data_IF_039336587776
#
_entry.id   IF_039336587776
#
_cell.length_a   1.000
_cell.length_b   1.000
_cell.length_c   1.000
_cell.angle_alpha   90.00
_cell.angle_beta   90.00
_cell.angle_gamma   90.00
#
_symmetry.space_group_name_H-M   'P 1'
#
loop_
_entity.id
_entity.type
_entity.pdbx_description
1 polymer ?
#
# COMPACT_ATOMS: atom_id res chain seq x y z
N UNK A 1 -5.82 -68.90 -31.77
CA UNK A 1 -5.71 -68.70 -30.41
C UNK A 1 -4.29 -67.69 -30.66
N UNK A 2 -5.38 -66.56 -30.21
CA UNK A 2 -4.32 -65.34 -30.17
C UNK A 2 -3.53 -65.21 -28.45
N UNK A 3 -2.87 -64.46 -28.17
CA UNK A 3 -2.70 -63.86 -27.27
C UNK A 3 -2.26 -62.48 -27.59
N UNK A 4 -3.27 -61.59 -27.44
CA UNK A 4 -3.19 -60.32 -26.77
C UNK A 4 -2.31 -59.50 -25.91
N UNK A 5 -1.44 -59.52 -25.38
CA UNK A 5 -0.79 -58.66 -24.30
C UNK A 5 0.03 -57.44 -24.86
N UNK A 6 -0.88 -56.22 -24.66
CA UNK A 6 -0.19 -55.08 -24.98
C UNK A 6 0.45 -54.95 -24.05
N UNK A 7 1.67 -54.17 -24.76
CA UNK A 7 3.25 -53.67 -24.04
C UNK A 7 2.67 -52.47 -23.12
N UNK A 8 2.64 -52.68 -22.00
CA UNK A 8 2.64 -51.21 -21.21
C UNK A 8 4.00 -50.95 -20.91
N UNK A 9 4.55 -49.85 -21.87
CA UNK A 9 5.67 -49.47 -21.62
C UNK A 9 5.35 -48.33 -20.86
N UNK A 10 5.38 -48.73 -19.10
CA UNK A 10 5.39 -47.71 -18.22
C UNK A 10 6.60 -46.73 -18.43
N UNK A 11 6.84 -45.70 -19.03
CA UNK A 11 8.03 -44.69 -18.94
C UNK A 11 8.08 -44.35 -17.34
N UNK A 12 8.86 -45.32 -16.92
CA UNK A 12 9.30 -44.66 -15.73
C UNK A 12 10.64 -43.82 -15.61
N UNK A 13 9.89 -42.29 -15.71
CA UNK A 13 10.97 -40.98 -15.58
C UNK A 13 11.43 -41.57 -13.87
N UNK A 14 12.85 -41.82 -13.98
CA UNK A 14 13.57 -41.60 -12.86
C UNK A 14 13.50 -40.18 -12.41
N UNK A 15 12.54 -39.64 -11.60
CA UNK A 15 13.45 -38.41 -10.79
C UNK A 15 14.36 -38.26 -10.35
N UNK A 16 14.84 -37.91 -10.78
CA UNK A 16 16.77 -37.62 -9.77
C UNK A 16 16.06 -37.15 -8.59
N UNK A 17 16.51 -37.82 -7.09
CA UNK A 17 17.00 -37.24 -5.73
C UNK A 17 17.37 -36.08 -5.45
N UNK A 18 18.21 -35.46 -6.58
CA UNK A 18 18.46 -34.07 -6.28
C UNK A 18 17.73 -33.31 -7.01
N UNK A 19 16.93 -33.51 -8.19
CA UNK A 19 16.05 -32.98 -8.70
C UNK A 19 14.38 -32.54 -7.48
N UNK A 20 14.62 -33.64 -7.12
CA UNK A 20 13.23 -33.98 -5.83
C UNK A 20 13.62 -32.61 -4.81
N UNK A 21 15.09 -32.62 -4.43
CA UNK A 21 15.94 -32.02 -3.37
C UNK A 21 15.48 -30.44 -3.97
N UNK A 22 15.99 -30.10 -5.26
CA UNK A 22 16.01 -28.45 -5.51
C UNK A 22 14.58 -28.46 -5.47
N UNK A 23 13.63 -29.14 -6.31
CA UNK A 23 12.17 -28.51 -6.15
C UNK A 23 12.12 -28.30 -4.60
N UNK A 24 12.29 -29.08 -3.47
CA UNK A 24 11.46 -28.92 -2.21
C UNK A 24 12.39 -28.03 -1.98
N UNK A 25 13.85 -27.57 -2.20
CA UNK A 25 14.39 -26.22 -1.44
C UNK A 25 13.92 -25.32 -2.53
N UNK A 26 13.55 -25.13 -3.97
CA UNK A 26 12.70 -23.98 -4.13
C UNK A 26 11.33 -23.76 -3.71
N UNK A 27 10.63 -24.85 -3.45
CA UNK A 27 9.38 -25.06 -2.55
C UNK A 27 9.41 -24.52 -1.34
N UNK A 28 10.44 -24.76 -0.39
CA UNK A 28 10.96 -24.26 0.53
C UNK A 28 11.83 -22.84 0.63
N UNK A 29 12.50 -21.98 -0.12
CA UNK A 29 12.59 -21.04 -0.37
C UNK A 29 11.03 -20.25 -0.98
N UNK A 30 10.30 -20.69 -1.40
CA UNK A 30 9.50 -19.46 -1.91
C UNK A 30 8.01 -19.91 -0.18
N UNK A 31 8.55 -21.06 0.22
CA UNK A 31 7.64 -20.63 1.66
C UNK A 31 8.09 -20.26 2.95
N UNK A 32 9.06 -18.85 2.09
CA UNK A 32 8.43 -18.26 3.32
C UNK A 32 6.78 -18.11 3.39
N UNK A 33 6.40 -17.59 4.65
CA UNK A 33 4.90 -17.54 4.60
C UNK A 33 4.37 -16.01 4.38
N UNK A 34 3.50 -15.97 3.95
CA UNK A 34 2.61 -15.15 3.64
C UNK A 34 3.23 -13.72 5.02
N UNK A 35 3.27 -14.19 6.08
CA UNK A 35 3.98 -13.70 7.04
C UNK A 35 5.27 -12.92 7.43
N UNK A 36 6.36 -13.96 7.22
CA UNK A 36 7.70 -13.30 6.80
C UNK A 36 7.69 -12.53 5.64
N UNK A 37 6.89 -12.44 4.41
CA UNK A 37 7.03 -11.39 3.21
C UNK A 37 6.51 -10.29 3.96
N UNK A 38 5.85 -10.05 4.92
CA UNK A 38 4.84 -8.70 5.25
C UNK A 38 6.01 -7.99 6.52
N UNK A 39 6.50 -8.79 7.18
CA UNK A 39 7.24 -8.21 8.38
C UNK A 39 8.78 -8.15 8.63
N UNK A 40 9.34 -9.20 7.90
CA UNK A 40 10.80 -9.15 7.44
C UNK A 40 11.63 -8.69 6.97
N UNK A 41 13.01 -7.91 7.20
CA UNK A 41 13.14 -6.58 6.72
C UNK A 41 12.62 -5.06 5.88
N UNK A 42 11.26 -5.34 6.62
CA UNK A 42 10.64 -4.14 6.99
C UNK A 42 11.80 -2.75 8.00
N UNK A 43 11.57 -2.16 7.33
CA UNK A 43 12.50 -0.75 8.17
C UNK A 43 11.23 -0.01 9.12
N UNK A 44 11.02 -0.77 10.23
CA UNK A 44 9.43 -0.26 10.80
C UNK A 44 9.98 1.44 11.36
N UNK A 45 11.45 1.86 11.91
CA UNK A 45 11.63 3.26 11.93
C UNK A 45 11.16 4.08 10.84
N UNK A 46 11.78 3.76 9.29
CA UNK A 46 10.52 4.19 8.69
C UNK A 46 9.45 4.12 8.18
N UNK A 47 8.88 3.37 8.66
CA UNK A 47 7.34 3.45 8.92
C UNK A 47 6.81 3.93 10.03
N UNK A 48 7.57 3.87 11.13
CA UNK A 48 6.98 4.66 11.96
C UNK A 48 7.25 6.13 12.40
N UNK A 49 7.95 6.98 11.32
CA UNK A 49 8.36 8.14 10.93
C UNK A 49 7.85 8.54 10.09
N UNK A 50 7.97 8.34 8.61
CA UNK A 50 7.20 8.26 7.92
C UNK A 50 5.43 8.38 8.47
N UNK A 51 4.96 7.48 9.20
CA UNK A 51 3.18 7.50 10.03
C UNK A 51 3.17 9.25 10.16
N UNK A 52 4.11 9.50 11.32
CA UNK A 52 3.92 10.54 11.81
C UNK A 52 3.91 11.65 11.24
N UNK A 53 5.10 11.87 10.04
CA UNK A 53 5.15 12.92 9.40
C UNK A 53 4.29 13.25 8.65
N UNK A 54 4.09 12.54 7.73
CA UNK A 54 2.55 12.39 7.12
C UNK A 54 1.37 12.80 7.63
N UNK A 55 0.84 12.27 9.08
CA UNK A 55 -0.05 12.33 9.79
C UNK A 55 -0.11 14.09 9.96
N UNK A 56 0.99 14.34 10.66
CA UNK A 56 0.98 15.95 11.05
C UNK A 56 0.90 16.59 9.53
N UNK A 57 1.64 16.56 8.82
CA UNK A 57 1.12 17.12 7.27
C UNK A 57 -0.66 17.19 7.11
N UNK A 58 -1.20 15.97 6.95
CA UNK A 58 -2.65 16.08 7.19
C UNK A 58 -3.00 17.55 7.79
N UNK A 59 -2.75 17.29 9.05
CA UNK A 59 -3.31 18.20 10.14
C UNK A 59 -2.74 19.88 9.05
N UNK A 60 -1.42 19.94 8.93
CA UNK A 60 -1.03 21.02 7.95
C UNK A 60 -1.61 21.45 6.52
N UNK A 61 -1.98 20.11 6.33
CA UNK A 61 -2.49 20.45 4.69
C UNK A 61 -4.02 21.04 4.40
N UNK A 62 -5.04 20.12 5.49
CA UNK A 62 -6.46 20.79 5.57
C UNK A 62 -6.27 21.85 6.53
N UNK A 63 -5.21 22.84 7.27
CA UNK A 63 -5.68 23.83 7.88
C UNK A 63 -5.74 24.73 6.87
N UNK A 64 -6.27 25.73 7.48
CA UNK A 64 -6.50 27.48 7.04
C UNK A 64 -5.21 28.24 6.33
N UNK A 65 -4.14 27.62 6.95
CA UNK A 65 -2.83 27.98 6.25
C UNK A 65 -2.36 27.72 5.04
N UNK A 66 -2.56 26.77 4.58
CA UNK A 66 -2.32 25.64 3.23
C UNK A 66 -3.91 25.88 2.62
N UNK A 67 -4.52 24.06 2.30
CA UNK A 67 -6.05 24.53 1.01
C UNK A 67 -6.97 24.19 2.26
N UNK A 68 -7.26 24.09 3.70
CA UNK A 68 -8.43 23.80 4.37
C UNK A 68 -9.50 24.35 4.03
N UNK A 69 -9.36 26.12 3.98
CA UNK A 69 -10.36 27.14 3.61
C UNK A 69 -11.71 26.68 2.39
N UNK A 70 -10.51 26.85 1.46
CA UNK A 70 -11.45 26.17 -0.03
C UNK A 70 -11.82 25.03 -0.20
N UNK A 71 -11.25 23.89 0.16
CA UNK A 71 -11.44 22.59 0.80
C UNK A 71 -12.41 22.18 1.33
N UNK A 72 -12.44 22.74 2.33
CA UNK A 72 -13.38 22.60 3.30
C UNK A 72 -15.31 23.44 2.97
N UNK A 73 -14.82 24.16 2.32
CA UNK A 73 -16.22 25.18 1.06
C UNK A 73 -16.58 24.33 0.63
N UNK A 74 -15.13 23.20 -0.43
CA UNK A 74 -15.80 22.28 -1.20
C UNK A 74 -15.93 21.26 -0.91
N UNK A 75 -15.87 20.88 0.45
CA UNK A 75 -16.51 19.57 0.66
C UNK A 75 -17.97 19.88 1.34
N UNK A 76 -18.60 21.02 1.42
CA UNK A 76 -19.22 21.57 2.63
C UNK A 76 -18.85 21.25 4.38
N UNK A 77 -18.00 21.46 4.51
CA UNK A 77 -17.42 21.00 6.42
C UNK A 77 -17.26 22.32 6.80
N UNK A 78 -17.98 22.74 8.03
CA UNK A 78 -17.96 23.90 9.00
C UNK A 78 -16.53 24.24 9.25
N UNK A 79 -16.14 25.39 9.08
CA UNK A 79 -15.00 25.86 9.31
C UNK A 79 -14.71 26.85 10.69
N UNK A 80 -13.99 26.83 11.56
CA UNK A 80 -13.91 27.38 12.21
C UNK A 80 -13.45 26.81 14.23
N UNK A 81 -13.19 27.87 15.36
CA UNK A 81 -12.70 27.62 16.16
C UNK A 81 -13.40 26.56 17.10
N UNK A 82 -14.55 26.22 16.63
CA UNK A 82 -15.59 25.24 17.60
C UNK A 82 -15.71 24.39 16.53
N UNK A 83 -15.46 23.47 15.28
CA UNK A 83 -15.45 23.25 14.42
C UNK A 83 -14.59 21.87 15.52
N UNK A 84 -15.64 20.68 15.41
CA UNK A 84 -15.16 19.41 16.26
C UNK A 84 -14.72 18.30 14.90
N UNK A 85 -13.63 18.03 14.68
CA UNK A 85 -13.05 16.90 13.91
C UNK A 85 -13.94 15.70 13.96
N UNK A 86 -13.97 15.08 13.28
CA UNK A 86 -14.67 13.74 14.27
C UNK A 86 -13.70 12.79 14.20
N UNK A 87 -13.56 12.11 15.37
CA UNK A 87 -12.55 11.57 15.82
C UNK A 87 -12.50 9.86 15.03
N UNK A 88 -13.56 9.48 14.36
CA UNK A 88 -13.72 8.33 13.90
C UNK A 88 -12.85 8.94 12.51
N UNK A 89 -13.40 9.83 12.01
CA UNK A 89 -11.83 10.36 10.69
C UNK A 89 -10.76 10.62 10.99
N UNK A 90 -10.24 10.55 12.17
CA UNK A 90 -8.77 11.18 12.34
C UNK A 90 -8.11 9.40 12.67
N UNK A 91 -8.76 9.11 13.15
CA UNK A 91 -8.49 7.62 13.84
C UNK A 91 -8.34 6.85 12.10
N UNK A 92 -8.90 6.85 11.48
CA UNK A 92 -9.30 6.14 10.02
C UNK A 92 -7.95 6.45 8.66
N UNK A 93 -7.95 8.02 9.34
CA UNK A 93 -6.65 8.71 8.68
C UNK A 93 -5.58 8.54 9.17
N UNK A 94 -5.20 7.94 10.53
CA UNK A 94 -3.54 7.43 10.81
C UNK A 94 -3.88 6.35 10.39
N UNK A 95 -4.60 5.30 10.56
CA UNK A 95 -4.53 3.92 10.21
C UNK A 95 -4.74 3.54 9.05
N UNK A 96 -4.76 4.55 7.92
CA UNK A 96 -4.75 4.63 6.39
C UNK A 96 -3.47 4.97 6.13
N UNK A 97 -2.63 6.22 6.99
CA UNK A 97 -1.53 6.28 6.99
C UNK A 97 -0.39 4.99 7.20
N UNK A 98 -0.67 4.83 8.46
CA UNK A 98 -0.02 3.57 8.16
C UNK A 98 0.46 2.90 7.71
N UNK A 99 -0.42 2.13 7.30
CA UNK A 99 -0.72 0.87 5.90
C UNK A 99 -0.18 1.40 4.92
N UNK A 100 -0.27 2.86 4.24
CA UNK A 100 0.97 3.04 3.17
C UNK A 100 1.56 3.28 3.55
N UNK A 101 2.26 3.88 4.80
CA UNK A 101 3.84 3.96 5.00
C UNK A 101 4.41 2.55 5.14
N UNK A 102 3.75 1.49 5.41
CA UNK A 102 4.29 0.06 5.50
C UNK A 102 4.05 -0.70 4.10
N UNK A 103 3.11 -0.39 2.98
CA UNK A 103 3.14 -0.89 2.17
C UNK A 103 5.06 0.22 0.74
N UNK A 104 4.90 1.03 1.37
CA UNK A 104 6.35 1.61 0.91
C UNK A 104 7.20 1.04 1.47
N UNK A 105 7.73 0.76 2.87
CA UNK A 105 8.49 0.02 3.54
C UNK A 105 8.68 -0.82 2.60
N UNK A 106 7.45 -2.07 2.56
CA UNK A 106 7.33 -3.18 1.67
C UNK A 106 7.63 -3.16 0.28
N UNK A 107 7.72 -2.06 -0.49
CA UNK A 107 8.34 -1.95 -1.65
C UNK A 107 9.66 -1.34 -1.44
N UNK A 108 10.56 -1.03 -0.72
CA UNK A 108 11.43 -0.64 -0.65
C UNK A 108 12.28 -1.94 -0.38
N UNK A 109 11.78 -2.38 0.60
CA UNK A 109 12.63 -3.76 0.70
C UNK A 109 12.33 -5.15 0.04
N UNK A 110 11.99 -4.72 -1.30
CA UNK A 110 11.59 -5.88 -2.23
C UNK A 110 12.03 -5.25 -3.79
N UNK A 111 12.44 -4.19 -3.72
CA UNK A 111 12.71 -3.51 -4.75
C UNK A 111 10.87 -3.20 -5.77
N UNK A 112 10.03 -3.07 -5.39
CA UNK A 112 9.10 -3.10 -5.79
C UNK A 112 8.34 -2.13 -6.06
N UNK A 113 9.04 -0.58 -6.29
CA UNK A 113 8.45 0.39 -6.35
C UNK A 113 7.72 0.96 -7.53
N UNK A 114 7.55 0.41 -8.01
CA UNK A 114 6.71 0.59 -9.28
C UNK A 114 5.06 -0.25 -8.84
N UNK A 115 5.16 -1.05 -8.29
CA UNK A 115 3.75 -1.36 -7.99
C UNK A 115 3.21 -0.64 -6.67
N UNK A 116 4.46 0.19 -5.98
CA UNK A 116 4.18 0.93 -4.61
C UNK A 116 3.18 2.24 -5.60
N UNK A 117 3.79 2.61 -6.62
CA UNK A 117 3.80 3.91 -7.02
C UNK A 117 2.13 3.83 -7.71
N UNK A 118 1.77 2.68 -8.38
CA UNK A 118 0.39 2.39 -8.79
C UNK A 118 -0.18 2.06 -7.76
N UNK A 119 -0.11 1.59 -6.21
CA UNK A 119 -1.30 1.87 -5.20
C UNK A 119 -1.52 3.11 -4.63
N UNK A 120 -0.16 3.98 -4.88
CA UNK A 120 -0.55 5.14 -4.19
C UNK A 120 -1.37 6.00 -5.26
N UNK A 121 -1.10 5.88 -6.85
CA UNK A 121 -2.15 6.51 -7.48
C UNK A 121 -3.17 5.88 -7.62
N UNK A 122 -3.87 4.87 -7.43
CA UNK A 122 -5.03 4.14 -7.42
C UNK A 122 -5.84 4.77 -5.77
N UNK A 123 -5.12 4.46 -4.56
CA UNK A 123 -5.27 5.09 -3.52
C UNK A 123 -6.29 6.74 -3.95
N UNK A 124 -4.90 7.59 -4.57
CA UNK A 124 -5.86 8.86 -5.09
C UNK A 124 -6.86 8.75 -6.38
N UNK A 125 -7.22 7.90 -6.96
CA UNK A 125 -7.93 7.86 -7.97
C UNK A 125 -9.23 7.23 -6.99
N UNK A 126 -9.03 6.82 -6.40
CA UNK A 126 -10.23 5.91 -5.09
C UNK A 126 -11.01 7.17 -4.60
N UNK A 127 -10.16 7.70 -4.05
CA UNK A 127 -10.54 9.02 -3.37
C UNK A 127 -11.29 9.99 -4.35
N UNK A 128 -10.50 10.43 -5.09
CA UNK A 128 -10.88 11.59 -5.78
C UNK A 128 -12.76 11.29 -6.56
N UNK A 129 -12.64 9.66 -6.96
CA UNK A 129 -14.41 9.36 -7.19
C UNK A 129 -14.68 9.08 -6.08
N UNK A 130 -14.72 8.73 -4.93
CA UNK A 130 -15.58 8.98 -3.60
C UNK A 130 -15.84 10.67 -3.56
N UNK A 131 -15.00 11.80 -3.40
CA UNK A 131 -15.41 12.86 -4.05
C UNK A 131 -16.13 13.47 -4.85
N UNK A 132 -16.18 13.22 -6.37
CA UNK A 132 -17.06 13.29 -7.18
C UNK A 132 -18.35 12.77 -6.99
N UNK A 133 -18.64 11.62 -6.67
CA UNK A 133 -19.55 10.66 -6.07
C UNK A 133 -20.41 11.68 -5.13
N UNK A 134 -19.92 12.24 -4.51
CA UNK A 134 -20.55 13.00 -3.26
C UNK A 134 -20.56 14.41 -3.55
N UNK A 135 -20.44 14.60 -4.74
CA UNK A 135 -20.81 16.22 -5.48
C UNK A 135 -19.85 17.16 -4.92
N UNK A 136 -18.89 16.81 -3.94
CA UNK A 136 -17.97 17.89 -3.67
C UNK A 136 -16.98 18.67 -5.17
N UNK A 137 -16.58 19.94 -4.71
CA UNK A 137 -15.72 20.46 -5.70
C UNK A 137 -14.62 20.23 -6.38
N UNK A 138 -14.55 20.26 -7.76
CA UNK A 138 -13.32 19.68 -8.40
C UNK A 138 -11.60 20.58 -7.43
N UNK A 139 -11.85 21.66 -6.89
CA UNK A 139 -10.77 21.86 -6.30
C UNK A 139 -10.50 20.86 -4.66
N UNK A 140 -11.37 20.84 -3.97
CA UNK A 140 -11.61 19.54 -3.38
C UNK A 140 -10.68 18.69 -3.22
N UNK A 141 -11.69 17.88 -4.48
CA UNK A 141 -11.28 16.55 -5.57
C UNK A 141 -9.91 16.43 -5.39
N UNK A 142 -9.27 17.24 -5.88
CA UNK A 142 -7.55 17.56 -6.21
C UNK A 142 -6.93 17.85 -5.21
N UNK A 143 -7.49 18.25 -4.05
CA UNK A 143 -6.52 18.63 -2.89
C UNK A 143 -6.09 17.00 -2.25
N UNK A 144 -7.78 16.61 -2.34
CA UNK A 144 -7.30 14.99 -1.40
C UNK A 144 -6.43 14.21 -2.35
N UNK A 145 -6.35 14.02 -3.89
CA UNK A 145 -5.64 12.94 -4.59
C UNK A 145 -4.70 13.54 -4.60
N UNK A 146 -3.83 14.68 -4.51
CA UNK A 146 -2.73 15.38 -4.63
C UNK A 146 -2.15 14.87 -3.10
N UNK A 147 -2.45 15.24 -2.08
CA UNK A 147 -2.41 14.85 -0.54
C UNK A 147 -1.69 13.21 -0.44
N UNK A 148 -2.67 11.95 -1.30
CA UNK A 148 -2.07 10.96 -1.26
C UNK A 148 -0.60 10.81 -1.88
N UNK A 149 -0.55 11.18 -2.88
CA UNK A 149 0.46 11.24 -3.86
C UNK A 149 1.63 12.05 -2.78
N UNK A 150 1.64 13.10 -2.44
CA UNK A 150 2.32 13.60 -1.67
C UNK A 150 3.04 13.02 -0.60
N UNK A 151 2.45 12.02 0.45
CA UNK A 151 2.26 11.11 1.36
C UNK A 151 3.46 9.76 0.70
N UNK A 152 2.98 9.91 -0.35
CA UNK A 152 3.72 8.44 -0.82
C UNK A 152 5.19 9.07 -1.09
N UNK A 153 5.59 10.52 -1.73
CA UNK A 153 7.03 10.75 -2.24
C UNK A 153 7.58 10.95 -0.89
N UNK A 154 7.13 11.60 0.72
CA UNK A 154 7.65 11.62 1.51
C UNK A 154 7.79 10.33 2.14
N UNK A 155 7.25 9.76 2.33
CA UNK A 155 7.46 7.80 2.80
C UNK A 155 8.78 7.28 2.16
N UNK A 156 8.66 7.65 0.66
CA UNK A 156 9.45 6.90 -0.31
C UNK A 156 10.76 7.68 0.71
N UNK A 157 10.87 8.87 0.99
CA UNK A 157 11.93 9.58 0.53
C UNK A 157 12.37 9.09 2.52
N UNK A 158 11.88 8.95 3.50
CA UNK A 158 11.76 8.32 4.43
C UNK A 158 13.05 6.63 4.60
N UNK A 159 11.98 6.12 3.64
CA UNK A 159 12.91 4.93 3.14
C UNK A 159 14.10 5.31 2.82
N UNK A 160 14.75 6.49 2.16
CA UNK A 160 15.84 6.27 1.80
C UNK A 160 16.93 6.94 2.62
N UNK A 161 16.12 7.71 3.52
CA UNK A 161 17.34 8.40 4.71
C UNK A 161 17.62 7.58 6.08
N UNK A 162 16.31 6.85 6.29
CA UNK A 162 16.40 5.74 7.58
C UNK A 162 16.63 4.54 7.66
#
# INVERSE_FOLDING_TARGET
MLPAIDEWEGDTHYVNRNSCQDILLVKNKQKGGVMEILLAGVNWLAVGVGTIVCFMLAGLWYSPMLFGTRWAEGVGVETGALAKQPTGALVMQFAGTLILAWIMALAHTNGAYSSAVLIVVMAACLLMAANMSANHSAYSTIVEGSFVVVMGLIMTACNYIL
#
